data_IF_440356004847
#
_entry.id   IF_440356004847
#
_cell.length_a   1.000
_cell.length_b   1.000
_cell.length_c   1.000
_cell.angle_alpha   90.00
_cell.angle_beta   90.00
_cell.angle_gamma   90.00
#
_symmetry.space_group_name_H-M   'P 1'
#
loop_
_entity.id
_entity.type
_entity.pdbx_description
1 polymer ?
#
# COMPACT_ATOMS: atom_id res chain seq x y z
N UNK A 1 34.21 28.82 47.06
CA UNK A 1 34.79 29.19 46.26
C UNK A 1 34.34 28.38 45.10
N UNK A 2 35.15 27.46 44.63
CA UNK A 2 35.29 26.34 43.65
C UNK A 2 34.09 25.26 43.71
N UNK A 3 33.66 25.36 44.95
CA UNK A 3 32.31 24.72 44.99
C UNK A 3 31.14 24.95 44.14
N UNK A 4 30.94 26.04 44.56
CA UNK A 4 29.68 26.81 44.51
C UNK A 4 29.30 27.18 42.84
N UNK A 5 31.03 27.30 42.20
CA UNK A 5 31.16 27.64 40.84
C UNK A 5 30.57 26.50 40.15
N UNK A 6 31.14 25.09 40.37
CA UNK A 6 30.80 23.76 39.76
C UNK A 6 29.43 23.67 39.85
N UNK A 7 28.61 24.00 41.29
CA UNK A 7 27.12 24.08 40.98
C UNK A 7 26.62 24.96 40.57
N UNK A 8 27.26 26.13 40.43
CA UNK A 8 26.09 27.11 39.52
C UNK A 8 26.33 26.29 38.11
N UNK A 9 27.72 26.03 37.64
CA UNK A 9 27.88 25.46 36.40
C UNK A 9 27.05 24.29 35.58
N UNK A 10 26.81 22.92 36.94
CA UNK A 10 25.47 22.28 36.44
C UNK A 10 24.40 22.73 36.71
N UNK A 11 23.85 23.95 37.85
CA UNK A 11 22.40 24.02 37.72
C UNK A 11 22.23 25.29 36.34
N UNK A 12 23.53 25.82 35.61
CA UNK A 12 23.55 26.18 34.30
C UNK A 12 23.43 25.47 33.10
N UNK A 13 24.03 24.21 32.82
CA UNK A 13 23.54 23.10 32.30
C UNK A 13 22.06 22.09 32.61
N UNK A 14 21.87 22.14 33.28
CA UNK A 14 20.36 21.89 33.53
C UNK A 14 19.87 22.27 33.15
N UNK A 15 19.51 24.09 33.53
CA UNK A 15 18.80 24.95 33.14
C UNK A 15 18.75 25.12 31.60
N UNK A 16 19.57 24.82 31.26
CA UNK A 16 20.15 25.36 29.29
C UNK A 16 19.21 23.82 28.73
N UNK A 17 19.29 22.73 29.53
CA UNK A 17 19.08 21.53 28.66
C UNK A 17 17.47 21.12 29.08
N UNK A 18 17.19 21.76 30.28
CA UNK A 18 16.14 21.77 30.97
C UNK A 18 14.96 22.44 30.06
N UNK A 19 15.21 23.62 29.34
CA UNK A 19 13.91 24.86 29.14
C UNK A 19 13.74 24.03 27.29
N UNK A 20 14.40 23.06 26.74
CA UNK A 20 13.94 22.37 25.60
C UNK A 20 13.33 20.73 26.32
N UNK A 21 13.88 20.42 27.08
CA UNK A 21 12.57 19.35 27.51
C UNK A 21 11.34 19.57 27.86
N UNK A 22 11.02 21.06 28.75
CA UNK A 22 9.85 21.45 29.07
C UNK A 22 9.27 21.72 27.84
N UNK A 23 10.43 22.87 26.99
CA UNK A 23 9.22 22.89 25.06
C UNK A 23 9.08 21.67 24.49
N UNK A 24 9.27 20.45 24.98
CA UNK A 24 9.26 19.12 23.78
C UNK A 24 7.66 18.67 24.88
N UNK A 25 7.18 19.38 25.77
CA UNK A 25 5.54 19.12 25.32
C UNK A 25 4.60 20.21 25.41
N UNK A 26 5.38 21.35 25.06
CA UNK A 26 4.69 22.48 24.03
C UNK A 26 5.28 22.32 22.99
N UNK A 27 4.53 22.08 21.29
CA UNK A 27 4.52 22.32 20.15
C UNK A 27 5.96 22.84 19.52
N UNK A 28 7.22 21.78 19.55
CA UNK A 28 7.81 22.01 18.53
C UNK A 28 7.30 20.81 17.68
N UNK A 29 7.46 21.59 16.25
CA UNK A 29 7.09 20.50 15.02
C UNK A 29 8.36 19.75 15.19
N UNK A 30 8.16 18.34 15.16
CA UNK A 30 9.42 17.43 14.97
C UNK A 30 10.03 17.95 13.62
N UNK A 31 11.60 17.62 14.36
CA UNK A 31 12.35 18.27 12.92
C UNK A 31 11.88 17.55 12.29
N UNK A 32 11.64 18.12 10.80
CA UNK A 32 11.06 17.55 9.88
C UNK A 32 12.38 16.49 9.49
N UNK A 33 12.11 15.40 8.51
CA UNK A 33 12.95 14.48 7.96
C UNK A 33 13.89 15.03 7.10
N UNK A 34 14.94 14.47 7.23
CA UNK A 34 16.18 15.51 6.01
C UNK A 34 15.42 15.82 4.89
N UNK A 35 15.67 17.05 4.03
CA UNK A 35 15.17 17.18 3.44
C UNK A 35 15.01 16.88 2.05
N UNK A 36 15.87 15.85 1.53
CA UNK A 36 15.97 14.76 0.97
C UNK A 36 14.62 13.87 0.71
N UNK A 37 14.74 13.59 2.22
CA UNK A 37 13.17 12.70 2.60
C UNK A 37 11.79 13.40 2.23
N UNK A 38 11.87 15.13 2.65
CA UNK A 38 10.25 15.73 2.59
C UNK A 38 10.63 15.69 0.57
N UNK A 39 11.76 16.17 0.26
CA UNK A 39 11.90 16.30 -1.33
C UNK A 39 10.96 14.95 -1.69
N UNK A 40 11.60 13.80 -1.50
CA UNK A 40 10.37 12.74 -1.90
C UNK A 40 8.94 12.15 -1.87
N UNK A 41 9.13 13.03 -0.66
CA UNK A 41 7.30 12.99 0.13
C UNK A 41 6.72 14.18 -0.76
N UNK A 42 7.24 14.96 -1.26
CA UNK A 42 6.83 15.79 -2.07
C UNK A 42 6.20 15.71 -3.52
N UNK A 43 6.81 14.76 -4.12
CA UNK A 43 6.67 14.00 -5.29
C UNK A 43 6.23 12.80 -5.69
N UNK A 44 5.17 12.43 -4.60
CA UNK A 44 3.79 11.38 -5.10
C UNK A 44 3.69 11.21 -6.05
N UNK A 45 3.36 11.92 -7.27
CA UNK A 45 2.95 11.43 -8.15
C UNK A 45 3.70 11.06 -9.30
N UNK A 46 5.26 10.82 -9.08
CA UNK A 46 6.42 10.41 -9.16
C UNK A 46 6.29 8.70 -9.40
N UNK A 47 5.05 8.21 -8.16
CA UNK A 47 5.65 6.98 -7.94
C UNK A 47 4.33 6.18 -8.94
N UNK A 48 3.73 7.14 -9.76
CA UNK A 48 2.37 6.81 -10.73
C UNK A 48 2.61 7.07 -11.83
N UNK A 49 4.05 6.96 -12.71
CA UNK A 49 4.01 7.66 -13.92
C UNK A 49 3.11 8.12 -14.66
N UNK A 50 2.10 9.36 -14.34
CA UNK A 50 1.11 9.56 -15.12
C UNK A 50 0.96 9.44 -16.65
N UNK A 51 2.27 9.64 -17.16
CA UNK A 51 2.21 9.62 -18.78
C UNK A 51 2.01 8.29 -19.39
N UNK A 52 2.39 6.99 -18.64
CA UNK A 52 1.95 5.93 -19.18
C UNK A 52 0.11 5.74 -19.10
N UNK A 53 -0.36 6.02 -17.56
CA UNK A 53 -1.44 6.08 -17.97
C UNK A 53 -2.68 7.37 -18.75
N UNK A 54 -1.56 8.11 -19.75
CA UNK A 54 -2.20 9.00 -20.28
C UNK A 54 -2.31 8.05 -21.79
N UNK A 55 -2.23 7.32 -22.04
CA UNK A 55 -2.13 6.08 -23.25
C UNK A 55 -3.36 5.25 -23.15
N UNK A 56 -4.07 5.69 -22.49
CA UNK A 56 -5.56 5.34 -22.11
C UNK A 56 -6.38 6.74 -23.48
N UNK A 57 -5.82 7.67 -23.69
CA UNK A 57 -6.67 8.58 -23.84
C UNK A 57 -7.48 9.39 -23.53
N UNK A 58 -8.21 8.88 -22.05
CA UNK A 58 -9.18 8.97 -21.29
C UNK A 58 -8.85 10.15 -20.10
N UNK A 59 -9.43 11.36 -20.26
CA UNK A 59 -8.85 12.32 -19.26
C UNK A 59 -9.98 11.85 -17.99
N UNK A 60 -10.65 11.74 -17.63
CA UNK A 60 -11.45 11.17 -16.79
C UNK A 60 -10.86 10.30 -16.09
N UNK A 61 -10.16 8.84 -16.37
CA UNK A 61 -9.32 8.19 -15.78
C UNK A 61 -8.71 9.10 -15.03
N UNK A 62 -7.11 9.62 -15.94
CA UNK A 62 -6.30 10.32 -15.41
C UNK A 62 -6.97 11.50 -13.59
N UNK A 63 -7.79 11.75 -14.08
CA UNK A 63 -8.41 12.69 -13.46
C UNK A 63 -8.75 11.53 -11.94
N UNK A 64 -9.57 10.89 -11.74
CA UNK A 64 -9.78 9.26 -10.53
C UNK A 64 -8.66 9.25 -10.42
N UNK A 65 -7.71 8.49 -10.95
CA UNK A 65 -5.92 8.49 -10.25
C UNK A 65 -5.54 9.77 -9.43
N UNK A 66 -5.55 10.81 -10.20
CA UNK A 66 -5.07 12.16 -9.87
C UNK A 66 -5.49 12.17 -8.17
N UNK A 67 -7.29 12.03 -7.93
CA UNK A 67 -7.83 12.02 -6.92
C UNK A 67 -7.44 11.17 -6.16
N UNK A 68 -7.40 9.97 -6.63
CA UNK A 68 -7.07 8.63 -5.46
C UNK A 68 -5.64 9.02 -4.96
N UNK A 69 -4.64 9.17 -5.61
CA UNK A 69 -3.23 9.85 -5.16
C UNK A 69 -3.25 10.64 -3.93
N UNK A 70 -3.99 11.76 -4.09
CA UNK A 70 -4.49 13.08 -3.22
C UNK A 70 -5.19 12.23 -2.06
N UNK A 71 -6.29 11.89 -2.04
CA UNK A 71 -7.55 11.79 -1.02
C UNK A 71 -7.94 10.23 -0.27
N UNK A 72 -6.95 9.55 -1.35
CA UNK A 72 -7.09 7.77 -0.74
C UNK A 72 -6.59 7.41 0.77
N UNK A 73 -7.49 6.86 1.24
CA UNK A 73 -7.45 7.18 2.98
C UNK A 73 -5.77 5.91 3.25
N UNK A 74 -6.32 4.63 2.29
CA UNK A 74 -4.91 3.75 2.73
C UNK A 74 -3.82 4.79 2.12
N UNK A 75 -3.47 5.61 1.47
CA UNK A 75 -2.08 5.48 1.13
C UNK A 75 -1.85 7.07 2.11
N UNK A 76 -2.76 7.74 2.70
CA UNK A 76 -2.63 8.47 3.56
C UNK A 76 -2.00 7.71 4.77
N UNK A 77 -2.31 6.46 5.31
CA UNK A 77 -2.20 5.72 6.43
C UNK A 77 -0.87 4.97 5.67
N UNK A 78 -0.27 4.92 4.95
CA UNK A 78 1.18 4.17 4.36
C UNK A 78 1.84 5.48 4.43
N UNK A 79 1.71 6.68 4.15
CA UNK A 79 2.29 7.97 4.26
C UNK A 79 2.95 8.20 5.89
N UNK A 80 1.64 8.16 6.78
CA UNK A 80 1.99 8.31 8.12
C UNK A 80 2.80 6.76 8.76
N UNK A 81 2.71 5.70 8.00
CA UNK A 81 3.22 4.59 8.64
C UNK A 81 5.09 4.85 8.17
N UNK A 82 5.40 5.48 7.51
CA UNK A 82 7.00 6.00 7.34
C UNK A 82 7.17 7.01 8.37
N UNK A 83 6.44 8.09 8.02
CA UNK A 83 6.41 8.89 9.52
C UNK A 83 6.67 8.04 10.68
N UNK A 84 6.20 7.05 11.03
CA UNK A 84 6.37 6.24 11.99
C UNK A 84 7.38 6.01 12.47
N UNK A 85 7.87 5.11 11.63
CA UNK A 85 8.84 4.37 10.99
C UNK A 85 10.02 5.36 11.52
N UNK A 86 10.46 6.35 10.96
CA UNK A 86 11.47 7.70 11.00
C UNK A 86 11.28 8.64 12.91
N UNK A 87 10.03 8.07 12.80
CA UNK A 87 10.60 8.34 14.86
C UNK A 87 10.73 7.18 15.50
N UNK A 88 10.52 6.22 15.03
CA UNK A 88 11.31 4.73 15.71
C UNK A 88 12.88 5.10 15.64
N UNK A 89 13.31 5.51 14.16
CA UNK A 89 14.58 6.11 13.91
C UNK A 89 15.68 7.12 15.19
N UNK A 90 14.70 7.94 15.27
CA UNK A 90 15.22 8.98 16.08
C UNK A 90 15.27 8.56 17.83
N UNK A 91 13.94 7.78 17.77
CA UNK A 91 13.93 6.71 19.20
C UNK A 91 15.20 6.25 19.19
N UNK A 92 15.73 5.54 18.56
CA UNK A 92 16.88 4.44 18.74
C UNK A 92 17.93 5.23 18.41
N UNK A 93 18.08 6.19 17.82
CA UNK A 93 19.23 7.45 17.54
C UNK A 93 19.47 7.61 19.18
N UNK A 94 18.59 8.09 20.56
CA UNK A 94 18.68 9.04 21.00
C UNK A 94 20.02 7.96 22.31
N UNK A 95 19.71 6.28 22.09
CA UNK A 95 20.75 5.49 22.72
C UNK A 95 22.11 5.97 22.68
N UNK A 96 22.05 6.59 21.85
CA UNK A 96 23.77 7.25 21.52
C UNK A 96 24.00 8.61 22.19
N UNK A 97 23.25 8.67 22.86
CA UNK A 97 23.23 10.10 23.34
C UNK A 97 23.32 9.77 24.91
N UNK A 98 23.43 10.87 25.73
CA UNK A 98 23.49 10.69 27.20
C UNK A 98 21.83 10.61 27.82
N UNK A 99 21.55 10.20 28.57
CA UNK A 99 20.29 10.22 28.96
C UNK A 99 20.55 11.22 30.51
N UNK A 100 19.30 11.91 30.74
CA UNK A 100 19.00 12.48 32.37
C UNK A 100 17.92 12.14 32.44
N UNK A 101 18.23 11.22 33.98
CA UNK A 101 16.80 11.39 34.80
C UNK A 101 16.92 12.15 36.11
N UNK A 102 15.72 12.62 36.20
CA UNK A 102 15.66 13.07 38.23
C UNK A 102 14.55 12.60 38.64
N UNK A 103 14.57 12.27 39.80
CA UNK A 103 13.30 11.80 40.38
C UNK A 103 13.64 12.57 41.53
N UNK A 104 11.94 12.33 42.62
CA UNK A 104 11.85 12.73 43.60
C UNK A 104 11.70 11.79 45.17
N UNK A 105 12.37 11.62 45.67
CA UNK A 105 11.70 10.24 47.00
C UNK A 105 11.43 10.87 48.01
N UNK A 106 10.18 11.17 48.74
CA UNK A 106 9.72 11.06 49.82
C UNK A 106 10.27 10.15 50.69
N UNK A 107 10.28 10.51 51.99
CA UNK A 107 10.98 8.67 52.86
C UNK A 107 10.72 8.75 54.18
N UNK A 108 10.64 8.20 55.05
CA UNK A 108 11.19 7.56 56.16
C UNK A 108 12.56 7.15 56.61
N UNK A 109 13.74 7.36 57.26
CA UNK A 109 14.74 6.77 57.00
C UNK A 109 15.12 6.51 58.74
N UNK A 110 15.13 5.58 59.23
CA UNK A 110 15.97 5.17 60.64
C UNK A 110 17.45 4.53 60.63
N UNK A 111 18.44 5.20 61.03
CA UNK A 111 19.53 5.22 60.71
C UNK A 111 20.32 4.67 62.01
N UNK A 112 18.98 4.61 63.29
CA UNK A 112 19.71 4.04 64.20
C UNK A 112 19.65 5.15 65.36
N UNK A 113 18.94 6.16 64.87
CA UNK A 113 18.58 7.55 65.84
C UNK A 113 17.05 7.82 66.04
N UNK A 114 16.24 6.56 65.59
CA UNK A 114 14.99 6.82 65.62
C UNK A 114 14.64 7.47 63.59
N UNK A 115 12.95 7.02 63.69
CA UNK A 115 12.87 7.37 62.33
C UNK A 115 12.43 8.88 61.86
N UNK A 116 13.33 9.39 61.17
CA UNK A 116 13.02 10.66 60.82
C UNK A 116 12.53 10.76 58.96
N UNK A 117 12.05 12.10 58.66
CA UNK A 117 11.51 12.45 57.42
C UNK A 117 12.78 12.44 56.34
N UNK A 118 12.99 11.95 55.45
CA UNK A 118 13.82 11.93 54.40
C UNK A 118 13.45 12.39 53.31
N UNK A 119 14.10 13.55 52.56
CA UNK A 119 13.55 13.73 51.29
C UNK A 119 15.12 14.24 49.97
N UNK A 120 15.01 12.63 49.09
CA UNK A 120 16.02 13.01 48.54
C UNK A 120 15.48 13.16 46.62
N UNK A 121 16.39 14.19 46.27
CA UNK A 121 16.13 14.59 44.79
C UNK A 121 17.44 14.41 43.85
N UNK A 122 16.93 12.60 43.71
CA UNK A 122 18.59 12.31 42.69
C UNK A 122 18.12 12.90 40.68
N UNK A 123 19.33 13.42 40.20
CA UNK A 123 19.49 13.79 39.12
C UNK A 123 20.65 12.72 38.66
N UNK A 124 20.14 11.87 37.94
CA UNK A 124 21.21 10.48 37.14
C UNK A 124 21.54 10.91 35.54
N UNK A 125 22.94 10.99 35.23
CA UNK A 125 23.65 11.13 33.79
C UNK A 125 23.88 9.49 33.34
N UNK A 126 23.46 8.96 32.08
CA UNK A 126 23.74 7.92 31.73
C UNK A 126 24.45 7.81 30.76
N UNK A 127 25.58 7.45 30.09
CA UNK A 127 25.67 7.05 29.16
C UNK A 127 26.59 5.80 28.35
N UNK A 128 26.28 5.41 27.27
CA UNK A 128 27.13 4.10 27.06
C UNK A 128 28.14 4.68 25.72
N UNK A 129 29.53 4.32 25.75
CA UNK A 129 30.14 4.59 24.89
C UNK A 129 30.34 3.47 23.68
N UNK A 130 29.41 3.79 22.51
CA UNK A 130 29.45 3.12 21.41
C UNK A 130 30.93 2.79 21.02
N UNK A 131 32.18 2.63 21.82
CA UNK A 131 33.21 2.19 20.78
C UNK A 131 33.24 1.28 20.05
N UNK A 132 32.33 0.25 19.51
CA UNK A 132 32.01 -0.51 18.82
C UNK A 132 31.34 -0.86 18.20
N UNK A 133 30.21 0.03 17.90
CA UNK A 133 29.27 0.69 17.36
C UNK A 133 28.04 -0.27 16.98
N UNK A 134 27.92 -0.69 18.30
CA UNK A 134 26.58 -1.54 18.80
C UNK A 134 25.35 -0.55 18.56
N UNK A 135 25.36 0.65 19.22
CA UNK A 135 24.42 1.43 18.89
C UNK A 135 24.54 2.35 18.08
N UNK A 136 25.11 2.50 17.26
CA UNK A 136 24.91 2.75 15.93
C UNK A 136 24.42 1.89 14.98
N UNK A 137 24.80 0.37 15.06
CA UNK A 137 24.57 -0.36 14.21
C UNK A 137 22.52 -0.60 14.54
N UNK A 138 22.13 -0.67 15.81
CA UNK A 138 20.87 -0.66 15.75
C UNK A 138 20.45 0.56 15.51
N UNK A 139 20.72 1.78 15.16
CA UNK A 139 20.26 2.89 14.33
C UNK A 139 19.70 2.60 13.04
N UNK A 140 21.57 2.05 12.38
CA UNK A 140 21.51 1.97 11.31
C UNK A 140 20.77 0.68 10.51
N UNK A 141 20.05 -0.38 11.59
CA UNK A 141 18.96 -1.74 11.22
C UNK A 141 17.53 -0.89 11.32
N UNK A 142 17.38 0.02 12.27
CA UNK A 142 16.09 0.29 12.07
C UNK A 142 15.81 1.71 10.93
N UNK A 143 16.89 2.40 10.30
CA UNK A 143 17.25 2.84 9.52
C UNK A 143 16.47 2.22 8.14
N UNK A 144 17.06 1.05 7.89
CA UNK A 144 16.74 0.06 6.86
C UNK A 144 14.85 -0.68 6.43
N UNK A 145 14.35 -0.73 7.65
CA UNK A 145 13.16 -0.49 7.93
C UNK A 145 12.16 0.72 7.97
N UNK A 146 12.93 1.39 8.06
CA UNK A 146 12.09 3.09 7.71
C UNK A 146 12.53 3.45 5.95
N UNK A 147 13.45 2.98 5.60
CA UNK A 147 13.76 2.51 4.09
C UNK A 147 12.58 1.88 3.64
N UNK A 148 12.72 0.21 3.81
CA UNK A 148 11.95 -0.53 3.29
C UNK A 148 9.97 0.13 3.69
N UNK A 149 9.91 0.70 4.78
CA UNK A 149 8.50 1.35 4.46
C UNK A 149 8.54 2.23 3.50
N UNK A 150 9.11 3.11 2.84
CA UNK A 150 9.21 4.13 1.72
C UNK A 150 8.76 3.35 0.40
N UNK A 151 9.19 2.02 0.17
CA UNK A 151 9.14 1.09 -0.67
C UNK A 151 7.89 0.69 -0.48
N UNK A 152 7.20 0.30 0.87
CA UNK A 152 5.59 -0.11 0.88
C UNK A 152 5.02 1.08 0.44
N UNK A 153 5.02 1.90 0.69
CA UNK A 153 4.23 3.48 0.28
C UNK A 153 4.36 3.61 -1.52
N UNK A 154 5.60 3.30 -1.53
CA UNK A 154 5.49 3.24 -3.37
C UNK A 154 4.99 2.22 -3.88
N UNK A 155 4.92 1.13 -3.32
CA UNK A 155 3.69 -0.13 -3.88
C UNK A 155 2.65 0.13 -3.84
N UNK A 156 2.15 0.74 -2.72
CA UNK A 156 0.83 1.08 -2.14
C UNK A 156 0.41 2.22 -3.26
N UNK A 157 1.04 3.24 -4.08
CA UNK A 157 0.88 3.86 -4.70
C UNK A 157 0.64 3.59 -6.12
N UNK A 158 1.30 2.51 -6.69
CA UNK A 158 1.37 1.72 -7.40
C UNK A 158 -0.22 0.61 -7.71
N UNK A 159 -0.54 0.05 -6.77
CA UNK A 159 -1.41 -0.64 -6.54
C UNK A 159 -2.78 0.10 -6.45
N UNK A 160 -2.73 1.13 -6.10
CA UNK A 160 -4.15 1.67 -5.80
C UNK A 160 -4.40 2.57 -7.23
N UNK A 161 -3.55 3.34 -8.17
CA UNK A 161 -3.38 3.68 -9.06
C UNK A 161 -4.28 2.22 -9.90
N UNK A 162 -3.59 1.05 -10.31
CA UNK A 162 -3.95 -0.11 -10.83
C UNK A 162 -5.23 -0.44 -10.69
N UNK A 163 -5.77 -0.54 -9.16
CA UNK A 163 -7.16 -0.77 -8.66
C UNK A 163 -7.99 0.26 -9.68
N UNK A 164 -7.75 1.53 -9.49
CA UNK A 164 -8.72 2.33 -9.62
C UNK A 164 -8.55 2.47 -11.41
N UNK A 165 -7.58 2.21 -12.08
CA UNK A 165 -8.19 2.13 -13.61
C UNK A 165 -8.04 0.62 -14.04
N UNK A 166 -8.22 -0.12 -13.15
CA UNK A 166 -8.51 -1.31 -13.43
C UNK A 166 -10.71 -1.55 -13.32
N UNK A 167 -10.56 -0.15 -11.98
CA UNK A 167 -11.94 -0.53 -11.37
C UNK A 167 -12.97 0.24 -12.48
N UNK A 168 -12.32 1.22 -13.29
CA UNK A 168 -13.01 2.38 -13.99
C UNK A 168 -12.83 1.31 -15.32
N UNK A 169 -12.18 0.70 -16.06
CA UNK A 169 -12.46 0.20 -17.15
C UNK A 169 -13.37 -1.28 -16.86
N UNK A 170 -13.55 -2.02 -16.00
CA UNK A 170 -14.46 -2.35 -15.50
C UNK A 170 -16.09 -2.14 -15.39
N UNK A 171 -15.74 -0.51 -14.99
CA UNK A 171 -17.37 0.18 -15.00
C UNK A 171 -17.28 0.20 -16.41
N UNK A 172 -16.61 0.60 -17.43
CA UNK A 172 -16.71 1.06 -19.07
C UNK A 172 -17.07 -0.10 -19.58
N UNK A 173 -16.61 -1.35 -19.18
CA UNK A 173 -17.13 -2.77 -19.96
C UNK A 173 -18.32 -3.20 -19.59
N UNK A 174 -19.06 -2.50 -18.12
CA UNK A 174 -20.14 -3.01 -18.14
C UNK A 174 -21.08 -1.84 -18.69
N UNK A 175 -21.02 -0.75 -18.90
CA UNK A 175 -21.66 0.10 -19.15
C UNK A 175 -21.90 -0.08 -20.87
N UNK A 176 -20.50 -0.77 -21.56
CA UNK A 176 -20.64 -1.63 -23.19
C UNK A 176 -22.08 -2.43 -23.23
N UNK A 177 -21.97 -3.43 -22.08
CA UNK A 177 -22.79 -4.77 -22.24
C UNK A 177 -24.19 -4.46 -21.62
N UNK A 178 -24.35 -3.53 -20.50
CA UNK A 178 -25.48 -3.16 -20.20
C UNK A 178 -26.47 -2.87 -21.55
N UNK A 179 -25.85 -1.63 -22.25
CA UNK A 179 -26.17 -1.39 -23.45
C UNK A 179 -26.58 -2.33 -24.69
N UNK A 180 -25.91 -3.46 -24.89
CA UNK A 180 -25.98 -4.85 -25.35
C UNK A 180 -27.23 -5.43 -24.97
N UNK A 181 -26.87 -5.57 -23.75
CA UNK A 181 -28.16 -6.32 -22.65
C UNK A 181 -29.72 -5.87 -23.41
N UNK A 182 -29.75 -4.38 -22.97
CA UNK A 182 -30.88 -3.93 -23.18
C UNK A 182 -31.61 -3.87 -24.72
N UNK A 183 -30.86 -4.14 -26.18
CA UNK A 183 -31.18 -4.70 -27.00
C UNK A 183 -31.48 -6.37 -27.27
N UNK A 184 -30.71 -6.94 -26.72
CA UNK A 184 -31.10 -8.46 -26.66
C UNK A 184 -32.64 -8.30 -26.01
N UNK A 185 -32.85 -7.75 -24.57
CA UNK A 185 -33.75 -7.86 -23.71
C UNK A 185 -34.66 -7.23 -24.81
N UNK A 186 -35.11 -6.06 -25.14
CA UNK A 186 -35.91 -5.62 -26.33
C UNK A 186 -36.40 -6.68 -27.09
N UNK A 187 -35.12 -7.25 -28.24
CA UNK A 187 -35.15 -8.20 -29.62
C UNK A 187 -36.15 -9.41 -28.63
N UNK A 188 -35.44 -9.91 -27.36
CA UNK A 188 -36.80 -11.14 -26.57
C UNK A 188 -37.91 -10.92 -26.28
N UNK A 189 -38.20 -9.74 -25.94
CA UNK A 189 -39.44 -8.95 -25.78
C UNK A 189 -40.66 -8.93 -27.27
N UNK A 190 -39.87 -8.59 -27.88
CA UNK A 190 -40.55 -8.82 -29.18
C UNK A 190 -40.66 -10.10 -30.28
N UNK A 191 -39.79 -10.92 -29.59
CA UNK A 191 -39.96 -12.61 -29.75
C UNK A 191 -41.12 -12.73 -29.19
N UNK A 192 -41.20 -12.88 -27.53
CA UNK A 192 -42.12 -13.41 -27.07
C UNK A 192 -43.57 -12.85 -27.24
N UNK A 193 -43.63 -11.58 -27.54
CA UNK A 193 -44.95 -11.12 -28.02
C UNK A 193 -45.55 -11.51 -28.75
N UNK A 194 -44.44 -11.95 -30.75
CA UNK A 194 -44.60 -12.82 -32.01
C UNK A 194 -45.44 -14.45 -31.37
N UNK A 195 -44.76 -14.94 -30.67
CA UNK A 195 -44.93 -16.03 -29.98
C UNK A 195 -46.57 -15.88 -29.33
N UNK A 196 -46.42 -15.17 -28.52
CA UNK A 196 -48.04 -15.16 -27.72
C UNK A 196 -49.52 -14.90 -28.74
N UNK A 197 -48.78 -14.12 -29.65
CA UNK A 197 -50.15 -13.76 -30.45
C UNK A 197 -49.90 -15.12 -31.96
N UNK A 198 -48.84 -15.74 -31.87
CA UNK A 198 -49.34 -16.75 -32.62
C UNK A 198 -49.68 -18.59 -32.42
N UNK A 199 -49.71 -18.05 -30.79
CA UNK A 199 -49.94 -19.34 -29.63
C UNK A 199 -51.71 -18.94 -30.24
N UNK A 200 -52.20 -18.07 -29.89
CA UNK A 200 -53.42 -18.04 -29.90
C UNK A 200 -54.44 -17.94 -31.30
N UNK A 201 -53.26 -17.88 -31.82
CA UNK A 201 -53.81 -18.14 -33.86
C UNK A 201 -53.27 -19.74 -33.96
N UNK A 202 -53.05 -20.39 -33.05
CA UNK A 202 -52.72 -21.95 -32.60
C UNK A 202 -51.98 -22.51 -33.93
N UNK A 203 -50.84 -20.82 -34.02
CA UNK A 203 -49.88 -21.60 -35.33
C UNK A 203 -48.36 -22.19 -34.67
N UNK A 204 -48.20 -21.77 -33.04
CA UNK A 204 -47.08 -22.33 -32.65
C UNK A 204 -47.52 -22.96 -31.37
N UNK A 205 -46.39 -23.82 -30.62
CA UNK A 205 -46.69 -25.04 -29.64
C UNK A 205 -46.79 -24.08 -28.00
N UNK A 206 -47.56 -24.53 -27.40
CA UNK A 206 -47.45 -23.44 -25.89
C UNK A 206 -45.94 -23.71 -25.10
N UNK A 207 -45.30 -24.75 -25.57
CA UNK A 207 -44.18 -25.00 -25.38
C UNK A 207 -42.78 -24.09 -25.96
N UNK A 208 -43.20 -23.59 -27.17
CA UNK A 208 -42.54 -22.93 -27.83
C UNK A 208 -43.14 -21.23 -27.21
N UNK A 209 -44.34 -20.87 -26.86
CA UNK A 209 -44.51 -19.75 -26.00
C UNK A 209 -43.33 -20.07 -24.46
N UNK A 210 -43.63 -20.58 -24.16
CA UNK A 210 -43.23 -20.75 -22.79
C UNK A 210 -42.00 -20.40 -22.77
N UNK A 211 -40.73 -21.30 -23.73
CA UNK A 211 -39.44 -21.22 -23.94
C UNK A 211 -39.47 -19.36 -24.46
N UNK A 212 -39.98 -18.67 -25.17
CA UNK A 212 -39.68 -17.69 -25.22
C UNK A 212 -39.96 -16.72 -24.12
N UNK A 213 -40.64 -16.78 -23.21
CA UNK A 213 -40.83 -15.95 -22.25
C UNK A 213 -39.77 -16.88 -20.75
N UNK A 214 -39.10 -17.65 -21.15
CA UNK A 214 -38.24 -18.08 -20.18
C UNK A 214 -36.64 -17.18 -20.58
N UNK A 215 -36.71 -17.28 -21.62
CA UNK A 215 -35.38 -15.97 -22.65
C UNK A 215 -35.79 -15.08 -22.30
N UNK A 216 -36.82 -14.37 -22.39
CA UNK A 216 -37.01 -13.01 -21.93
C UNK A 216 -36.45 -12.13 -20.67
N UNK A 217 -37.45 -13.44 -19.66
CA UNK A 217 -37.07 -13.31 -18.10
C UNK A 217 -35.50 -13.00 -17.84
N UNK A 218 -34.83 -14.30 -18.43
CA UNK A 218 -33.54 -14.51 -18.42
C UNK A 218 -32.51 -13.17 -18.69
N UNK A 219 -33.01 -12.91 -19.79
CA UNK A 219 -32.57 -11.30 -20.53
C UNK A 219 -32.99 -10.49 -19.58
N UNK A 220 -33.61 -9.70 -19.10
CA UNK A 220 -34.42 -9.10 -17.82
C UNK A 220 -33.16 -9.36 -16.10
N UNK A 221 -33.00 -10.73 -16.25
CA UNK A 221 -32.08 -10.69 -15.10
C UNK A 221 -31.19 -10.50 -14.94
N UNK A 222 -30.46 -11.18 -16.26
CA UNK A 222 -29.31 -10.50 -16.85
C UNK A 222 -29.05 -9.05 -16.69
N UNK A 223 -29.51 -8.05 -17.02
CA UNK A 223 -29.36 -6.75 -17.35
C UNK A 223 -29.75 -6.35 -15.49
N UNK A 224 -30.35 -6.78 -14.96
CA UNK A 224 -30.67 -6.65 -13.50
C UNK A 224 -29.35 -7.03 -12.74
N UNK A 225 -28.63 -7.90 -12.99
CA UNK A 225 -27.47 -8.41 -12.53
C UNK A 225 -26.27 -7.46 -12.79
N UNK A 226 -26.20 -7.42 -13.95
CA UNK A 226 -25.68 -6.37 -14.53
C UNK A 226 -24.94 -4.77 -14.28
N UNK A 227 -26.50 -4.08 -13.89
CA UNK A 227 -26.86 -2.99 -13.35
C UNK A 227 -26.32 -3.11 -11.94
N UNK A 228 -26.47 -3.96 -11.15
CA UNK A 228 -26.37 -4.10 -9.62
C UNK A 228 -24.58 -4.08 -9.73
N UNK A 229 -23.82 -5.13 -10.44
CA UNK A 229 -22.28 -5.27 -10.64
C UNK A 229 -21.69 -3.82 -10.90
N UNK A 230 -22.59 -3.30 -11.59
CA UNK A 230 -21.66 -1.47 -12.03
C UNK A 230 -21.71 -0.44 -10.83
N UNK A 231 -23.14 -0.60 -10.18
CA UNK A 231 -23.28 0.00 -8.60
C UNK A 231 -22.21 -0.14 -8.02
N UNK A 232 -21.94 -1.79 -7.78
CA UNK A 232 -21.11 -1.77 -6.59
C UNK A 232 -19.48 -1.30 -7.12
N UNK A 233 -19.18 -1.44 -7.95
CA UNK A 233 -17.92 -1.53 -9.10
C UNK A 233 -18.02 0.60 -8.52
N UNK A 234 -19.02 0.88 -8.43
CA UNK A 234 -19.07 2.92 -8.36
C UNK A 234 -18.38 3.31 -6.90
N UNK A 235 -19.48 2.54 -5.87
CA UNK A 235 -19.22 2.67 -4.76
C UNK A 235 -17.56 2.39 -4.24
N UNK A 236 -16.79 0.96 -5.16
CA UNK A 236 -15.84 0.90 -4.63
C UNK A 236 -14.94 1.83 -5.60
N UNK A 237 -15.12 2.29 -6.70
CA UNK A 237 -14.04 3.83 -7.17
C UNK A 237 -14.53 4.85 -6.07
N UNK A 238 -16.17 5.04 -5.46
CA UNK A 238 -15.76 6.31 -4.55
C UNK A 238 -14.67 5.95 -3.61
N UNK A 239 -14.71 4.85 -3.49
CA UNK A 239 -14.04 4.67 -1.70
C UNK A 239 -12.28 4.28 -1.93
N UNK A 240 -11.78 4.48 -3.23
CA UNK A 240 -10.59 4.44 -3.96
C UNK A 240 -9.96 6.11 -3.86
N UNK A 241 -10.98 6.77 -4.73
CA UNK A 241 -10.83 7.98 -5.03
C UNK A 241 -10.90 8.91 -3.67
N UNK A 242 -11.74 8.29 -2.21
CA UNK A 242 -11.36 9.07 -0.67
C UNK A 242 -12.51 9.83 -1.12
N UNK A 243 -13.88 9.62 -1.83
CA UNK A 243 -15.06 10.39 -1.91
C UNK A 243 -16.50 8.80 -1.28
N UNK A 244 -17.24 9.87 -0.87
CA UNK A 244 -18.56 9.13 0.05
C UNK A 244 -19.31 8.19 -1.18
N UNK A 245 -20.05 6.96 -1.20
CA UNK A 245 -20.21 5.95 -1.70
C UNK A 245 -21.76 6.22 -2.56
N UNK A 246 -22.02 7.57 -1.85
CA UNK A 246 -23.41 7.93 -2.22
C UNK A 246 -23.80 8.57 -3.26
N UNK A 247 -22.52 9.19 -3.86
CA UNK A 247 -22.74 10.49 -4.32
C UNK A 247 -22.36 9.52 -6.28
N UNK A 248 -22.52 8.16 -6.45
CA UNK A 248 -22.24 7.68 -7.67
C UNK A 248 -22.44 8.31 -9.01
N UNK A 249 -23.61 8.54 -9.11
CA UNK A 249 -24.46 9.43 -10.43
C UNK A 249 -23.39 10.48 -10.47
N UNK A 250 -22.64 11.18 -10.07
CA UNK A 250 -21.81 12.00 -10.22
C UNK A 250 -20.53 11.85 -11.12
N UNK A 251 -20.46 10.48 -11.12
CA UNK A 251 -19.04 10.26 -12.17
C UNK A 251 -19.36 9.80 -13.10
N UNK A 252 -18.54 10.72 -13.93
CA UNK A 252 -18.40 11.29 -15.51
C UNK A 252 -17.30 9.78 -16.19
N UNK A 253 -17.84 9.12 -16.87
CA UNK A 253 -16.83 8.66 -18.02
C UNK A 253 -17.23 8.69 -19.17
N UNK A 254 -16.05 8.31 -20.08
CA UNK A 254 -15.67 8.35 -21.30
C UNK A 254 -16.85 7.78 -22.37
N UNK A 255 -17.44 7.20 -23.19
CA UNK A 255 -18.07 6.59 -24.12
C UNK A 255 -17.27 5.69 -24.38
N UNK A 256 -17.72 4.55 -24.04
CA UNK A 256 -16.80 2.82 -23.91
C UNK A 256 -16.08 2.66 -25.48
N UNK A 257 -16.64 3.54 -26.54
CA UNK A 257 -16.23 3.31 -27.85
C UNK A 257 -15.05 4.24 -28.43
N UNK A 258 -15.10 4.96 -27.38
CA UNK A 258 -13.77 6.38 -27.53
C UNK A 258 -12.44 5.30 -26.94
N UNK A 259 -12.74 4.47 -25.64
CA UNK A 259 -11.93 4.06 -24.95
C UNK A 259 -11.14 3.48 -25.42
N UNK A 260 -9.12 3.91 -25.96
CA UNK A 260 -8.49 3.03 -26.46
C UNK A 260 -7.13 3.23 -26.13
N UNK A 261 -6.93 2.00 -25.71
CA UNK A 261 -5.19 2.23 -25.41
C UNK A 261 -4.16 1.80 -26.42
N UNK A 262 -3.39 3.09 -26.43
CA UNK A 262 -2.08 3.59 -27.58
C UNK A 262 -1.07 3.37 -27.61
N UNK A 263 -0.94 2.73 -26.45
CA UNK A 263 0.55 2.50 -25.74
C UNK A 263 1.15 1.08 -26.38
N UNK A 264 2.81 1.05 -25.91
CA UNK A 264 3.55 -0.08 -26.46
C UNK A 264 3.74 -0.76 -25.54
N UNK A 265 3.23 -1.71 -25.20
CA UNK A 265 4.07 -3.46 -24.66
C UNK A 265 4.89 -4.26 -25.44
N UNK A 266 5.96 -3.95 -24.99
CA UNK A 266 7.62 -4.83 -25.10
C UNK A 266 7.23 -6.37 -25.05
N UNK A 267 8.13 -6.96 -25.59
CA UNK A 267 7.62 -8.29 -25.83
C UNK A 267 8.71 -9.14 -25.22
N UNK A 268 9.64 -8.49 -24.51
CA UNK A 268 9.93 -8.76 -23.28
C UNK A 268 10.96 -7.47 -22.34
N UNK A 269 10.94 -7.93 -20.92
CA UNK A 269 11.49 -6.95 -20.22
C UNK A 269 12.41 -7.47 -19.76
N UNK A 270 13.66 -6.05 -19.58
CA UNK A 270 14.97 -6.14 -19.06
C UNK A 270 15.22 -6.92 -17.63
N UNK A 271 15.76 -7.49 -17.05
CA UNK A 271 16.09 -7.74 -15.20
C UNK A 271 16.49 -6.81 -14.76
N UNK A 272 16.69 -5.24 -15.32
CA UNK A 272 17.22 -4.64 -14.68
C UNK A 272 16.12 -3.65 -14.17
N UNK A 273 14.97 -3.46 -15.27
CA UNK A 273 13.23 -3.23 -14.77
C UNK A 273 12.86 -3.78 -13.61
N UNK A 274 12.83 -5.28 -13.73
CA UNK A 274 12.62 -6.02 -12.23
C UNK A 274 13.36 -5.49 -10.94
N UNK A 275 14.16 -5.66 -11.10
CA UNK A 275 15.01 -5.25 -9.73
C UNK A 275 14.93 -3.73 -9.61
N UNK A 276 14.15 -2.49 -10.07
CA UNK A 276 13.48 -1.48 -9.42
C UNK A 276 12.70 -1.58 -9.16
N UNK A 277 11.37 -2.89 -8.76
CA UNK A 277 10.46 -2.86 -8.28
C UNK A 277 10.79 -2.83 -6.70
N UNK A 278 9.49 -2.16 -6.30
CA UNK A 278 9.74 -1.82 -4.72
C UNK A 278 9.65 -2.98 -4.16
N UNK A 279 8.95 -3.99 -4.32
CA UNK A 279 8.66 -5.35 -3.54
C UNK A 279 10.66 -6.12 -3.47
N UNK A 280 11.19 -5.99 -5.00
CA UNK A 280 12.09 -6.20 -4.85
C UNK A 280 13.47 -5.76 -3.46
N UNK A 281 13.24 -4.15 -4.26
CA UNK A 281 13.88 -3.00 -3.12
C UNK A 281 13.95 -3.18 -2.15
N UNK A 282 12.46 -3.48 -1.80
CA UNK A 282 12.68 -3.51 0.09
C UNK A 282 12.87 -5.08 0.43
N UNK A 283 12.72 -6.26 -0.07
CA UNK A 283 13.19 -7.55 0.15
C UNK A 283 15.16 -7.05 0.26
N UNK A 284 15.72 -6.10 -0.38
CA UNK A 284 17.24 -6.07 -0.44
C UNK A 284 17.86 -5.15 0.85
N UNK A 285 16.80 -4.47 1.39
CA UNK A 285 16.84 -3.67 2.57
C UNK A 285 16.44 -4.40 3.60
N UNK A 286 15.69 -5.32 3.77
CA UNK A 286 15.36 -5.99 4.94
C UNK A 286 16.42 -7.19 4.78
N UNK A 287 17.11 -7.86 3.85
CA UNK A 287 18.37 -8.43 3.85
C UNK A 287 19.38 -7.83 4.47
N UNK A 288 19.90 -6.44 4.12
CA UNK A 288 20.88 -5.59 4.59
C UNK A 288 20.60 -5.34 6.08
N UNK A 289 18.95 -5.07 6.76
CA UNK A 289 19.42 -5.08 7.89
C UNK A 289 19.13 -6.36 8.55
N UNK A 290 18.65 -7.61 8.03
CA UNK A 290 19.13 -8.74 9.15
C UNK A 290 20.66 -8.91 9.00
N UNK A 291 21.59 -8.23 7.93
CA UNK A 291 22.67 -8.54 8.15
C UNK A 291 23.21 -7.86 9.11
N UNK A 292 22.77 -6.14 9.17
CA UNK A 292 23.19 -5.41 10.42
C UNK A 292 22.58 -6.28 11.61
N UNK A 293 21.78 -6.49 11.91
CA UNK A 293 20.99 -7.72 13.30
C UNK A 293 22.03 -8.31 13.65
N UNK A 294 22.79 -9.30 12.95
CA UNK A 294 23.84 -10.42 13.22
C UNK A 294 25.25 -9.31 13.13
N UNK A 295 25.48 -8.31 13.10
CA UNK A 295 26.53 -7.75 13.49
C UNK A 295 26.27 -7.07 14.71
N UNK A 296 25.31 -6.81 15.42
CA UNK A 296 24.70 -6.04 16.55
C UNK A 296 25.07 -7.23 17.39
N UNK A 297 24.34 -8.35 17.25
CA UNK A 297 24.11 -9.41 18.03
C UNK A 297 25.61 -10.40 18.46
N UNK A 298 26.51 -9.93 17.37
CA UNK A 298 28.43 -10.19 17.83
C UNK A 298 28.80 -8.83 18.69
N UNK A 299 28.50 -7.90 18.40
CA UNK A 299 28.53 -7.00 19.48
C UNK A 299 27.91 -6.86 20.74
N UNK A 300 27.15 -7.55 21.17
CA UNK A 300 26.23 -7.36 22.27
C UNK A 300 27.41 -8.93 23.11
N UNK A 301 28.10 -9.28 22.38
CA UNK A 301 29.02 -10.27 23.24
C UNK A 301 30.17 -9.51 23.38
N UNK A 302 30.55 -8.06 23.09
CA UNK A 302 31.88 -7.15 23.64
C UNK A 302 31.33 -6.60 24.70
N UNK A 303 32.59 -6.28 25.61
CA UNK A 303 31.88 -5.42 26.78
C UNK A 303 31.73 -4.04 26.79
N UNK A 304 30.70 -3.58 27.40
CA UNK A 304 30.09 -2.18 27.21
C UNK A 304 30.33 -1.23 28.30
N UNK A 305 31.00 -0.10 27.98
CA UNK A 305 31.58 0.77 28.39
C UNK A 305 30.69 1.76 28.81
N UNK A 306 30.23 2.34 29.96
CA UNK A 306 29.37 3.03 30.80
C UNK A 306 29.53 4.36 31.04
N UNK A 307 29.59 5.54 31.40
CA UNK A 307 29.60 6.62 31.86
C UNK A 307 28.35 6.45 32.71
N UNK A 308 28.22 7.44 34.06
CA UNK A 308 27.42 7.63 34.92
C UNK A 308 27.73 8.91 35.67
N UNK A 309 26.74 9.39 35.92
CA UNK A 309 26.63 10.74 36.74
C UNK A 309 25.52 10.59 37.63
N UNK A 310 25.85 11.36 39.18
CA UNK A 310 24.61 10.84 40.03
C UNK A 310 25.06 12.83 40.83
N UNK A 311 24.04 13.51 40.85
CA UNK A 311 24.12 14.73 41.51
C UNK A 311 22.48 14.26 42.93
N UNK A 312 22.91 14.25 43.86
CA UNK A 312 21.54 13.86 45.05
C UNK A 312 21.81 14.70 46.08
N UNK A 313 20.49 15.74 46.20
CA UNK A 313 20.24 16.29 47.27
C UNK A 313 19.27 15.56 48.03
N UNK A 314 19.70 15.26 49.19
CA UNK A 314 19.13 14.90 50.57
C UNK A 314 18.87 15.76 51.53
N UNK A 315 18.08 15.78 52.52
CA UNK A 315 17.20 16.42 53.79
C UNK A 315 16.33 15.79 54.46
N UNK A 316 16.13 16.77 55.85
CA UNK A 316 15.53 15.60 56.59
C UNK A 316 14.24 16.65 56.43
N UNK A 317 14.17 17.77 55.37
CA UNK A 317 13.48 19.04 55.51
C UNK A 317 13.35 19.21 54.19
N UNK A 318 12.32 19.45 53.30
CA UNK A 318 11.80 19.76 52.32
C UNK A 318 12.59 21.95 51.76
N UNK A 319 12.83 22.51 53.12
CA UNK A 319 13.23 23.34 53.28
C UNK A 319 14.58 23.59 52.76
N UNK A 320 15.16 22.97 52.80
CA UNK A 320 17.11 22.87 52.75
C UNK A 320 17.20 21.70 52.19
N UNK A 321 16.69 20.89 50.96
CA UNK A 321 16.97 19.93 50.02
C UNK A 321 18.11 20.32 49.28
N UNK A 322 17.37 21.75 48.98
CA UNK A 322 18.78 22.38 48.03
C UNK A 322 20.08 23.12 48.26
N UNK A 323 19.88 22.94 49.38
CA UNK A 323 21.62 23.78 49.88
C UNK A 323 22.75 22.69 49.46
N UNK A 324 23.75 23.47 49.00
CA UNK A 324 24.81 22.92 48.94
C UNK A 324 25.14 21.68 49.82
N UNK A 325 25.32 22.03 50.76
CA UNK A 325 25.74 21.33 52.25
C UNK A 325 25.01 19.98 51.90
N UNK A 326 24.01 19.94 51.55
CA UNK A 326 23.07 18.62 51.44
C UNK A 326 23.25 17.87 49.56
N UNK A 327 24.32 18.62 48.90
CA UNK A 327 24.50 17.96 47.80
C UNK A 327 25.58 17.25 47.34
N UNK A 328 25.40 16.05 47.57
CA UNK A 328 26.13 14.91 46.80
C UNK A 328 26.48 14.95 45.72
N UNK A 329 27.75 14.44 44.76
CA UNK A 329 28.03 14.30 43.28
C UNK A 329 29.10 13.28 43.31
N UNK A 330 28.78 12.43 42.52
CA UNK A 330 30.02 11.83 41.53
C UNK A 330 29.53 11.35 40.38
N UNK A 331 30.92 11.49 39.68
CA UNK A 331 31.21 10.84 37.98
C UNK A 331 31.88 10.01 37.94
N UNK A 332 31.52 8.36 37.26
CA UNK A 332 32.53 7.55 37.58
C UNK A 332 31.86 6.63 36.40
N UNK A 333 32.68 5.69 35.71
CA UNK A 333 32.83 4.69 34.68
C UNK A 333 33.08 3.67 34.89
N UNK A 334 32.54 2.28 34.27
CA UNK A 334 32.67 1.15 34.17
C UNK A 334 32.67 0.35 32.99
N UNK A 335 33.16 -0.60 32.96
CA UNK A 335 33.72 -1.90 31.89
C UNK A 335 33.15 -2.86 32.60
N UNK A 336 31.82 -3.50 31.53
CA UNK A 336 30.85 -4.87 31.93
C UNK A 336 30.72 -5.49 30.64
N UNK A 337 30.93 -6.66 31.49
CA UNK A 337 31.53 -7.84 30.24
C UNK A 337 30.81 -8.97 30.91
N UNK A 338 29.75 -9.25 30.35
CA UNK A 338 29.06 -10.66 30.50
C UNK A 338 30.19 -12.03 30.26
N UNK A 339 30.45 -12.43 31.34
CA UNK A 339 31.38 -13.67 31.01
C UNK A 339 30.62 -14.67 31.14
N UNK A 340 29.06 -14.78 31.78
CA UNK A 340 28.37 -16.24 32.04
C UNK A 340 27.10 -15.62 31.97
N UNK A 341 26.08 -15.97 30.66
CA UNK A 341 24.95 -15.39 30.83
C UNK A 341 24.03 -16.48 30.10
N UNK A 342 24.22 -17.76 30.75
CA UNK A 342 23.17 -19.14 30.66
C UNK A 342 23.49 -19.21 29.20
N UNK A 343 24.02 -19.02 27.89
CA UNK A 343 23.98 -19.59 27.07
C UNK A 343 23.39 -18.42 26.24
N UNK A 344 22.51 -17.46 26.74
CA UNK A 344 21.65 -16.37 25.80
C UNK A 344 22.53 -15.74 24.83
N UNK A 345 23.10 -15.43 25.37
CA UNK A 345 23.89 -14.22 24.27
C UNK A 345 24.84 -14.97 22.83
N UNK A 346 24.59 -16.60 22.67
CA UNK A 346 25.57 -17.54 21.67
C UNK A 346 24.12 -17.87 20.72
N UNK A 347 22.75 -18.19 21.72
CA UNK A 347 21.25 -18.72 21.19
C UNK A 347 21.31 -17.09 20.47
N UNK A 348 21.24 -16.21 20.85
CA UNK A 348 21.27 -14.91 19.86
C UNK A 348 21.84 -14.52 18.78
N UNK A 349 22.77 -15.01 18.92
CA UNK A 349 23.40 -15.00 17.51
C UNK A 349 23.05 -16.40 16.83
N UNK A 350 23.01 -17.05 16.95
CA UNK A 350 22.38 -17.94 16.49
C UNK A 350 20.83 -17.80 15.83
N UNK A 351 20.05 -17.43 16.62
CA UNK A 351 18.97 -16.92 16.29
C UNK A 351 18.81 -15.86 15.25
N UNK A 352 20.18 -15.09 15.45
CA UNK A 352 20.22 -13.12 14.18
C UNK A 352 21.04 -14.34 12.84
N UNK A 353 21.61 -14.95 13.07
CA UNK A 353 22.19 -15.57 11.64
C UNK A 353 21.20 -16.63 11.13
N UNK A 354 20.27 -17.22 11.41
CA UNK A 354 18.82 -18.06 11.04
C UNK A 354 18.14 -17.27 10.31
N UNK A 355 17.73 -15.76 10.69
CA UNK A 355 16.80 -14.80 10.39
C UNK A 355 17.34 -14.03 9.11
N UNK A 356 18.88 -14.01 9.17
CA UNK A 356 19.38 -13.42 8.18
C UNK A 356 19.43 -14.67 6.68
N UNK A 357 19.66 -16.13 7.12
CA UNK A 357 19.19 -17.00 6.09
C UNK A 357 17.86 -16.68 5.39
N UNK A 358 17.03 -17.11 6.76
CA UNK A 358 15.50 -16.46 5.66
C UNK A 358 14.81 -15.24 5.40
N UNK A 359 15.67 -14.47 5.15
CA UNK A 359 15.67 -13.11 5.09
C UNK A 359 16.61 -13.56 3.51
N UNK A 360 17.60 -14.52 3.39
CA UNK A 360 18.04 -14.28 1.95
C UNK A 360 17.48 -15.46 0.86
N UNK A 361 16.44 -16.23 1.65
CA UNK A 361 15.63 -17.25 0.99
C UNK A 361 14.70 -16.25 0.66
N UNK A 362 13.90 -15.42 1.31
CA UNK A 362 12.73 -14.47 1.05
C UNK A 362 13.29 -13.46 -0.26
N UNK A 363 14.34 -12.91 -0.37
CA UNK A 363 15.32 -12.16 -1.36
C UNK A 363 14.77 -12.72 -2.51
N UNK A 364 15.32 -13.88 -2.05
CA UNK A 364 15.60 -15.23 -3.84
C UNK A 364 14.26 -15.16 -4.26
N UNK A 365 13.31 -15.87 -3.41
CA UNK A 365 11.91 -16.26 -3.27
C UNK A 365 11.27 -14.86 -3.99
N UNK A 366 10.99 -13.83 -3.90
CA UNK A 366 11.04 -12.33 -4.51
C UNK A 366 11.09 -12.13 -5.51
N UNK A 367 12.67 -12.52 -6.03
CA UNK A 367 13.10 -12.02 -7.67
C UNK A 367 12.39 -13.39 -8.04
N UNK A 368 12.06 -14.76 -7.87
CA UNK A 368 11.23 -15.27 -8.74
C UNK A 368 10.03 -14.81 -9.11
N UNK A 369 9.33 -14.86 -7.57
CA UNK A 369 7.65 -14.15 -8.35
C UNK A 369 7.58 -12.73 -8.97
N UNK A 370 8.71 -12.16 -8.92
CA UNK A 370 8.44 -11.10 -9.86
C UNK A 370 8.89 -10.88 -11.03
N UNK A 371 9.70 -12.06 -11.61
CA UNK A 371 9.88 -12.51 -13.09
C UNK A 371 8.56 -13.25 -13.31
N UNK A 372 8.24 -14.09 -12.30
CA UNK A 372 6.80 -15.05 -12.94
C UNK A 372 5.70 -13.77 -13.19
N UNK A 373 5.56 -12.87 -12.24
CA UNK A 373 4.32 -11.96 -12.31
C UNK A 373 4.32 -11.32 -14.09
N UNK A 374 5.55 -10.87 -14.13
CA UNK A 374 6.50 -10.28 -15.75
C UNK A 374 5.95 -11.37 -16.66
N UNK A 375 5.96 -12.59 -16.59
CA UNK A 375 6.47 -13.39 -17.73
C UNK A 375 4.69 -13.53 -17.95
N UNK A 376 3.69 -13.98 -16.81
CA UNK A 376 2.46 -14.57 -17.07
C UNK A 376 1.47 -13.36 -17.24
N UNK A 377 1.77 -11.95 -16.95
CA UNK A 377 1.28 -10.80 -17.51
C UNK A 377 1.41 -10.93 -19.30
N UNK A 378 2.62 -10.84 -19.80
CA UNK A 378 3.11 -10.97 -21.16
C UNK A 378 2.22 -11.96 -21.91
N UNK A 379 2.34 -13.80 -21.16
CA UNK A 379 1.84 -14.25 -22.04
C UNK A 379 -0.19 -14.00 -22.06
N UNK A 380 -0.49 -13.66 -20.78
CA UNK A 380 -2.12 -13.27 -20.83
C UNK A 380 -2.40 -11.84 -22.25
N UNK A 381 -1.20 -10.87 -21.77
CA UNK A 381 -1.83 -9.62 -23.50
C UNK A 381 -1.22 -10.72 -24.61
N UNK A 382 -0.53 -11.50 -24.69
CA UNK A 382 -0.40 -12.12 -25.90
C UNK A 382 -1.30 -12.92 -26.25
N UNK A 383 -2.02 -13.75 -25.84
CA UNK A 383 -3.03 -14.73 -25.46
C UNK A 383 -4.31 -13.86 -25.87
N UNK A 384 -4.71 -12.91 -25.12
CA UNK A 384 -6.13 -12.03 -25.04
C UNK A 384 -6.16 -11.31 -26.44
N UNK A 385 -4.67 -11.16 -26.52
CA UNK A 385 -4.60 -10.03 -28.61
C UNK A 385 -5.08 -10.56 -29.48
N UNK A 386 -4.73 -12.10 -29.66
CA UNK A 386 -4.38 -13.53 -30.50
C UNK A 386 -6.48 -13.75 -30.00
N UNK A 387 -6.46 -13.70 -28.89
CA UNK A 387 -8.40 -14.41 -29.08
C UNK A 387 -9.10 -13.15 -29.43
N UNK A 388 -8.91 -11.96 -28.77
CA UNK A 388 -9.67 -10.61 -29.73
C UNK A 388 -9.35 -10.87 -30.90
N UNK A 389 -8.52 -11.06 -32.03
CA UNK A 389 -8.33 -11.31 -33.27
C UNK A 389 -9.07 -12.25 -34.17
N UNK A 390 -9.11 -13.40 -33.47
CA UNK A 390 -10.12 -14.39 -33.75
C UNK A 390 -11.56 -14.01 -33.30
N UNK A 391 -11.94 -13.67 -32.50
CA UNK A 391 -13.18 -13.07 -32.26
C UNK A 391 -13.78 -12.15 -33.16
N UNK A 392 -12.73 -10.88 -33.81
CA UNK A 392 -12.87 -9.81 -34.79
C UNK A 392 -13.84 -10.75 -36.07
N UNK A 393 -12.89 -11.75 -36.16
CA UNK A 393 -13.06 -12.69 -37.41
C UNK A 393 -14.38 -13.56 -37.44
N UNK A 394 -14.85 -13.90 -36.46
CA UNK A 394 -16.19 -14.32 -36.11
C UNK A 394 -17.23 -13.40 -36.34
N UNK A 395 -16.96 -11.97 -35.93
CA UNK A 395 -17.53 -11.21 -35.93
C UNK A 395 -18.46 -10.97 -37.19
N UNK A 396 -17.16 -11.07 -38.48
CA UNK A 396 -17.33 -10.55 -39.42
C UNK A 396 -17.99 -11.45 -40.33
N UNK A 397 -17.98 -12.32 -39.61
CA UNK A 397 -19.11 -13.57 -40.41
C UNK A 397 -20.43 -14.11 -39.85
N UNK A 398 -20.58 -13.07 -38.56
CA UNK A 398 -21.88 -13.22 -37.92
C UNK A 398 -22.60 -11.66 -38.53
N UNK A 399 -21.91 -10.83 -38.80
CA UNK A 399 -22.45 -9.40 -39.90
C UNK A 399 -22.98 -10.12 -41.00
N UNK A 400 -22.04 -10.73 -41.81
CA UNK A 400 -22.63 -11.55 -42.96
C UNK A 400 -23.58 -12.48 -42.75
N UNK A 401 -23.49 -12.93 -42.01
CA UNK A 401 -25.20 -13.88 -42.15
C UNK A 401 -26.47 -13.39 -41.52
N UNK A 402 -26.19 -12.47 -40.71
CA UNK A 402 -27.29 -11.29 -40.79
C UNK A 402 -27.44 -10.28 -41.51
N UNK A 403 -26.93 -10.08 -42.26
CA UNK A 403 -27.10 -9.28 -43.64
C UNK A 403 -27.61 -10.39 -44.75
N UNK A 404 -27.03 -11.07 -44.93
CA UNK A 404 -27.79 -11.83 -45.81
C UNK A 404 -29.39 -12.84 -45.49
N UNK A 405 -29.18 -12.94 -44.20
CA UNK A 405 -30.78 -13.31 -43.59
C UNK A 405 -31.71 -12.24 -43.78
N UNK A 406 -31.28 -11.39 -43.24
CA UNK A 406 -32.19 -9.68 -43.36
C UNK A 406 -32.59 -9.83 -45.23
N UNK A 407 -31.57 -10.01 -45.99
CA UNK A 407 -32.16 -9.86 -47.50
C UNK A 407 -33.02 -10.61 -47.96
N UNK A 408 -33.07 -12.06 -47.31
CA UNK A 408 -33.73 -13.55 -47.38
C UNK A 408 -35.06 -13.26 -46.50
N UNK A 409 -35.16 -12.38 -45.55
CA UNK A 409 -36.42 -11.75 -44.67
C UNK A 409 -37.07 -10.74 -45.45
N UNK A 410 -36.77 -10.23 -46.19
CA UNK A 410 -36.99 -9.03 -47.02
C UNK A 410 -37.68 -9.48 -48.26
N UNK A 411 -36.81 -10.79 -49.27
CA UNK A 411 -37.31 -11.59 -50.10
C UNK A 411 -38.45 -12.43 -49.60
N UNK A 412 -38.99 -12.27 -48.58
CA UNK A 412 -39.83 -13.33 -48.05
C UNK A 412 -39.66 -15.06 -47.52
N UNK A 413 -38.03 -15.15 -47.74
CA UNK A 413 -37.98 -16.75 -47.70
C UNK A 413 -37.73 -17.64 -46.23
N UNK A 414 -37.33 -16.69 -45.34
CA UNK A 414 -37.56 -16.71 -43.83
C UNK A 414 -38.22 -15.64 -42.72
N UNK A 415 -38.57 -16.43 -41.91
CA UNK A 415 -40.00 -15.72 -40.74
C UNK A 415 -38.86 -14.78 -39.96
N UNK A 416 -39.49 -13.69 -39.62
CA UNK A 416 -39.27 -12.73 -38.54
C UNK A 416 -38.64 -13.49 -37.22
N UNK A 417 -38.68 -14.42 -37.06
CA UNK A 417 -38.49 -15.21 -35.88
C UNK A 417 -37.22 -15.80 -36.30
N UNK A 418 -36.19 -16.19 -37.77
CA UNK A 418 -35.28 -16.75 -37.96
C UNK A 418 -34.52 -15.21 -37.89
N UNK A 419 -35.01 -14.41 -38.32
CA UNK A 419 -34.13 -13.20 -38.78
C UNK A 419 -33.74 -12.81 -37.21
N UNK A 420 -34.51 -12.50 -36.11
CA UNK A 420 -34.72 -12.19 -35.09
C UNK A 420 -33.07 -13.22 -34.13
N UNK A 421 -33.41 -14.27 -34.40
CA UNK A 421 -32.35 -15.35 -33.89
C UNK A 421 -31.46 -14.96 -34.24
N UNK A 422 -30.98 -14.79 -35.90
CA UNK A 422 -29.59 -14.37 -36.07
C UNK A 422 -28.87 -12.65 -35.43
N UNK A 423 -30.00 -11.99 -35.29
CA UNK A 423 -30.08 -10.56 -34.67
C UNK A 423 -29.15 -10.51 -33.47
N UNK A 424 -30.04 -11.55 -32.58
CA UNK A 424 -29.59 -12.03 -30.88
C UNK A 424 -28.06 -12.62 -31.19
N UNK A 425 -27.75 -13.49 -31.76
CA UNK A 425 -26.43 -14.10 -32.33
C UNK A 425 -25.13 -13.00 -33.00
N UNK A 426 -25.45 -12.32 -33.39
CA UNK A 426 -24.67 -10.81 -33.51
C UNK A 426 -24.80 -9.99 -32.36
N UNK A 427 -25.68 -9.64 -31.34
CA UNK A 427 -25.65 -9.46 -30.26
C UNK A 427 -24.37 -9.50 -29.28
N UNK A 428 -24.60 -11.12 -29.18
CA UNK A 428 -23.93 -11.72 -28.13
C UNK A 428 -22.59 -11.85 -28.82
N UNK A 429 -22.36 -12.14 -29.73
CA UNK A 429 -20.46 -11.97 -30.47
C UNK A 429 -20.56 -10.50 -30.11
N UNK A 430 -21.04 -9.71 -30.03
CA UNK A 430 -20.63 -8.17 -30.17
C UNK A 430 -20.17 -8.13 -28.19
N UNK A 431 -21.17 -8.51 -27.45
CA UNK A 431 -20.61 -8.62 -25.98
C UNK A 431 -19.31 -9.25 -25.87
N UNK A 432 -18.94 -10.44 -26.55
CA UNK A 432 -18.31 -10.86 -26.13
C UNK A 432 -16.96 -10.48 -27.10
N UNK A 433 -16.66 -9.67 -28.05
CA UNK A 433 -15.78 -8.49 -28.50
C UNK A 433 -15.11 -7.67 -26.85
N UNK A 434 -16.46 -7.16 -26.91
CA UNK A 434 -16.22 -5.97 -25.83
C UNK A 434 -15.67 -6.44 -24.67
N UNK A 435 -16.01 -7.27 -24.01
CA UNK A 435 -15.37 -8.02 -22.89
C UNK A 435 -14.03 -8.37 -23.48
N UNK A 436 -13.62 -9.13 -24.16
CA UNK A 436 -12.10 -9.20 -24.65
C UNK A 436 -11.13 -7.97 -25.12
N UNK A 437 -11.73 -6.59 -25.36
CA UNK A 437 -11.23 -5.37 -25.71
C UNK A 437 -10.96 -5.23 -24.11
N UNK A 438 -12.07 -4.85 -23.53
CA UNK A 438 -11.58 -4.53 -21.94
C UNK A 438 -10.44 -5.30 -21.35
N UNK A 439 -10.62 -6.77 -21.39
CA UNK A 439 -9.95 -7.77 -20.66
C UNK A 439 -8.23 -6.90 -21.02
N UNK A 440 -8.32 -7.36 -22.31
CA UNK A 440 -6.65 -6.55 -23.14
C UNK A 440 -6.54 -5.35 -22.00
N UNK A 441 -6.69 -4.23 -21.63
CA UNK A 441 -6.74 -2.79 -21.12
C UNK A 441 -6.79 -3.82 -19.85
N UNK A 442 -7.27 -4.40 -18.78
CA UNK A 442 -6.85 -4.84 -17.82
C UNK A 442 -5.08 -5.19 -17.54
N UNK A 443 -5.29 -6.06 -19.10
CA UNK A 443 -3.73 -6.89 -18.61
C UNK A 443 -2.91 -5.80 -18.64
N UNK A 444 -3.28 -4.56 -19.38
CA UNK A 444 -1.81 -3.33 -19.80
C UNK A 444 -1.70 -3.05 -18.62
N UNK A 445 -2.94 -2.87 -17.28
CA UNK A 445 -2.71 -2.23 -16.25
C UNK A 445 -1.97 -3.09 -15.28
N UNK A 446 -2.65 -4.41 -15.30
CA UNK A 446 -1.60 -5.71 -14.89
C UNK A 446 -0.31 -5.83 -15.05
N UNK A 447 0.12 -5.54 -16.07
CA UNK A 447 1.52 -5.51 -16.81
C UNK A 447 2.51 -3.94 -16.17
N UNK A 448 1.19 -2.80 -16.25
CA UNK A 448 2.09 -1.84 -15.29
C UNK A 448 2.50 -1.79 -13.82
N UNK A 449 1.58 -2.58 -13.00
CA UNK A 449 2.27 -3.02 -11.90
C UNK A 449 2.84 -4.12 -11.60
N UNK A 450 2.89 -4.90 -12.58
CA UNK A 450 4.13 -6.14 -12.98
C UNK A 450 5.32 -5.47 -13.07
N UNK A 451 5.60 -4.87 -13.77
CA UNK A 451 6.79 -3.48 -13.95
C UNK A 451 7.54 -3.00 -12.78
N UNK A 452 5.79 -2.52 -11.53
CA UNK A 452 6.33 -1.50 -10.77
C UNK A 452 6.51 -0.12 -11.27
N UNK A 453 5.56 0.23 -12.13
CA UNK A 453 5.43 1.26 -13.11
C UNK A 453 6.89 1.83 -13.63
N UNK A 454 7.64 1.23 -13.61
CA UNK A 454 9.11 1.40 -13.84
C UNK A 454 9.23 0.87 -15.62
N UNK A 455 8.37 2.44 -16.35
CA UNK A 455 8.16 2.40 -18.09
C UNK A 455 8.83 3.42 -18.80
#
# INVERSE_FOLDING_TARGET
MKKNIILLLLLSFLILNVSPVLAIVENEPIKNPPKDVINNLQNKHEYVNLSWWSNFNDEHLNNYIIKAIENNKDLKMATLTVEEFYQNVISQRSAQLPSVNLGFLPGLSDIGYGASDSYAFPIFASYELDIYGKNSNKTNSIKKLWESSILDERAAYISIASAVGSTYINIVKLDAMIDLQQDIVKLREDIFKMMELSNSEGLVSTSDLVKANQAYISGVTDLTEMKKNRSKLLHYLAVLIGDSPNNIEEFVRCDYKNLVYTGRIPESVSSDIIMQRPDYLKAEKMLEKAGIDVKVARKECLPSINLGGLVLFNAQNVGSLFTTNNALWGLGGGLLHPIFAGGRLKANLKYKKIAYEKSLKNYEKVNLTSMQEVNDTLVSINTDKEKLFKQKEIQSLEEKDFELSKLKYDEGIIAKLDLNQREENLLNVKQMIYASEFDCMIDYISYYKAVGANL
#
